data_IF_791782871983
#
_entry.id   IF_791782871983
#
_cell.length_a   1.000
_cell.length_b   1.000
_cell.length_c   1.000
_cell.angle_alpha   90.00
_cell.angle_beta   90.00
_cell.angle_gamma   90.00
#
_symmetry.space_group_name_H-M   'P 1'
#
loop_
_entity.id
_entity.type
_entity.pdbx_description
1 polymer ?
#
# COMPACT_ATOMS: atom_id res chain seq x y z
N UNK A 1 -17.69 12.31 -17.64
CA UNK A 1 -17.69 11.21 -16.70
C UNK A 1 -18.76 11.13 -15.38
N UNK A 2 -19.00 12.46 -14.91
CA UNK A 2 -20.33 12.94 -14.30
C UNK A 2 -21.37 12.48 -14.76
N UNK A 3 -21.65 12.42 -16.11
CA UNK A 3 -23.21 12.39 -16.78
C UNK A 3 -22.99 10.94 -16.91
N UNK A 4 -22.24 9.77 -16.54
CA UNK A 4 -22.59 8.33 -16.48
C UNK A 4 -22.61 7.55 -15.25
N UNK A 5 -21.54 8.58 -14.50
CA UNK A 5 -21.42 8.09 -13.12
C UNK A 5 -21.50 8.84 -12.63
N UNK A 6 -22.30 9.63 -12.10
CA UNK A 6 -22.94 10.68 -11.16
C UNK A 6 -22.13 11.55 -9.96
N UNK A 7 -21.88 9.65 -8.71
CA UNK A 7 -21.52 9.59 -7.79
C UNK A 7 -20.06 9.18 -7.86
N UNK A 8 -19.43 9.10 -8.92
CA UNK A 8 -17.74 8.42 -8.90
C UNK A 8 -17.23 9.32 -8.55
N UNK A 9 -15.91 9.33 -7.48
CA UNK A 9 -15.25 9.96 -6.87
C UNK A 9 -15.46 10.24 -5.29
N UNK A 10 -17.03 10.25 -5.20
CA UNK A 10 -17.18 10.67 -4.16
C UNK A 10 -17.29 10.09 -2.71
N UNK A 11 -17.36 8.95 -3.06
CA UNK A 11 -17.52 8.11 -1.63
C UNK A 11 -16.12 7.02 -1.81
N UNK A 12 -15.06 7.21 -1.01
CA UNK A 12 -13.58 6.94 -1.52
C UNK A 12 -13.56 5.72 -0.14
N UNK A 13 -12.94 4.82 -0.06
CA UNK A 13 -11.87 3.48 0.12
C UNK A 13 -10.76 3.20 0.04
N UNK A 14 -9.79 3.50 0.99
CA UNK A 14 -8.48 3.01 0.77
C UNK A 14 -7.92 1.34 1.63
N UNK A 15 -7.60 0.89 0.64
CA UNK A 15 -7.14 -0.20 0.90
C UNK A 15 -5.46 -0.48 0.68
N UNK A 16 -4.28 -1.31 1.68
CA UNK A 16 -3.18 -1.33 1.00
C UNK A 16 -3.02 -2.76 1.20
N UNK A 17 -2.18 -3.47 0.05
CA UNK A 17 -2.10 -4.85 -0.17
C UNK A 17 -0.50 -5.08 0.27
N UNK A 18 0.19 -5.98 0.62
CA UNK A 18 1.64 -6.46 0.31
C UNK A 18 2.08 -6.85 -1.14
N UNK A 19 2.95 -6.72 -1.71
CA UNK A 19 3.56 -7.20 -2.85
C UNK A 19 4.96 -7.65 -2.50
N UNK A 20 5.15 -8.95 -2.04
CA UNK A 20 6.06 -10.06 -2.05
C UNK A 20 7.25 -9.36 -3.22
N UNK A 21 8.43 -9.10 -3.38
CA UNK A 21 9.62 -8.95 -4.18
C UNK A 21 9.66 -10.66 -4.61
N UNK A 22 10.34 -10.74 -6.00
CA UNK A 22 10.95 -11.46 -6.57
C UNK A 22 12.03 -12.20 -5.79
N UNK A 23 13.25 -11.54 -5.53
CA UNK A 23 14.16 -11.51 -4.33
C UNK A 23 13.53 -11.69 -3.26
N UNK A 24 14.30 -12.87 -2.40
CA UNK A 24 14.23 -13.23 -1.10
C UNK A 24 14.77 -11.80 0.16
N UNK A 25 15.79 -11.23 -0.52
CA UNK A 25 15.98 -10.28 0.31
C UNK A 25 16.55 -9.14 -0.19
N UNK A 26 16.91 -7.95 0.55
CA UNK A 26 18.33 -6.85 0.14
C UNK A 26 19.49 -7.81 -0.45
N UNK A 27 20.03 -7.11 -1.62
CA UNK A 27 21.84 -7.62 -1.97
C UNK A 27 22.66 -6.88 -0.85
N UNK A 28 23.54 -7.19 -0.52
CA UNK A 28 24.47 -6.85 0.24
C UNK A 28 25.70 -5.95 -0.79
N UNK A 29 25.67 -6.44 -2.21
CA UNK A 29 26.33 -5.26 -3.17
C UNK A 29 25.06 -4.33 -3.50
N UNK A 30 25.51 -2.92 -3.16
CA UNK A 30 24.40 -2.03 -3.04
C UNK A 30 24.60 -1.08 -4.88
N UNK A 31 25.88 -1.98 -5.32
CA UNK A 31 26.03 -1.12 -6.94
C UNK A 31 24.90 -1.37 -7.78
N UNK A 32 24.44 -0.43 -8.88
CA UNK A 32 23.40 -0.52 -9.35
C UNK A 32 23.95 -1.35 -10.83
N UNK A 33 23.78 -2.47 -11.24
CA UNK A 33 23.31 -3.49 -12.03
C UNK A 33 22.22 -3.90 -12.73
N UNK A 34 21.35 -3.03 -13.11
CA UNK A 34 20.12 -3.59 -13.41
C UNK A 34 18.94 -4.86 -13.50
N UNK A 35 19.87 -5.70 -12.85
CA UNK A 35 18.95 -6.78 -12.43
C UNK A 35 18.46 -7.12 -10.70
N UNK A 36 18.34 -6.05 -10.04
CA UNK A 36 18.16 -6.13 -8.14
C UNK A 36 16.69 -5.06 -8.62
N UNK A 37 16.25 -5.73 -7.75
CA UNK A 37 15.10 -4.35 -7.12
C UNK A 37 15.87 -4.19 -5.70
N UNK A 38 15.93 -2.37 -6.09
CA UNK A 38 16.84 -1.52 -5.12
C UNK A 38 15.93 -1.04 -4.35
N UNK A 39 14.45 -0.44 -4.89
CA UNK A 39 14.00 0.13 -3.77
C UNK A 39 12.73 -1.10 -3.05
N UNK A 40 13.03 -2.46 -2.66
CA UNK A 40 12.13 -3.39 -2.06
C UNK A 40 12.87 -3.21 -0.57
N UNK A 41 12.04 -3.24 0.58
CA UNK A 41 12.76 -3.48 1.64
C UNK A 41 11.76 -4.23 2.52
N UNK A 42 12.07 -4.35 3.66
CA UNK A 42 11.45 -5.31 4.56
C UNK A 42 9.97 -4.63 5.18
N UNK A 43 8.71 -4.93 5.33
CA UNK A 43 7.40 -4.10 5.64
C UNK A 43 6.94 -5.34 7.18
N UNK A 44 6.35 -4.59 7.89
CA UNK A 44 6.18 -5.46 9.33
C UNK A 44 4.59 -5.14 9.64
N UNK A 45 3.61 -5.59 9.66
CA UNK A 45 2.40 -5.52 10.43
C UNK A 45 1.86 -6.41 11.37
N UNK A 46 1.72 -5.23 12.43
CA UNK A 46 1.40 -6.10 13.73
C UNK A 46 0.27 -6.06 14.70
N UNK A 47 -0.67 -7.61 14.87
CA UNK A 47 -1.64 -7.56 15.48
C UNK A 47 -1.92 -7.72 16.74
N UNK A 48 -2.49 -7.10 17.43
CA UNK A 48 -2.13 -7.10 18.82
C UNK A 48 -4.12 -7.63 18.91
N UNK A 49 -3.71 -9.42 19.77
CA UNK A 49 -5.30 -9.53 20.16
C UNK A 49 -5.10 -10.35 21.04
N UNK A 50 -6.34 -10.05 22.30
CA UNK A 50 -5.42 -11.51 23.53
C UNK A 50 -6.40 -12.78 23.20
N UNK A 51 -5.42 -13.44 23.15
CA UNK A 51 -6.03 -15.26 23.27
C UNK A 51 -6.08 -15.73 24.85
N UNK A 52 -7.19 -16.42 24.76
CA UNK A 52 -7.73 -17.19 25.98
C UNK A 52 -7.01 -18.03 26.99
N UNK A 53 -5.22 -17.90 26.22
CA UNK A 53 -3.97 -18.36 27.18
C UNK A 53 -2.71 -16.94 27.52
N UNK A 54 -3.78 -16.14 27.31
CA UNK A 54 -2.88 -14.78 27.67
C UNK A 54 -1.73 -14.41 26.59
N UNK A 55 -1.49 -14.83 25.52
CA UNK A 55 -0.81 -14.73 24.58
C UNK A 55 -1.01 -13.53 23.29
N UNK A 56 -0.57 -12.58 23.55
CA UNK A 56 -0.71 -11.42 22.90
C UNK A 56 0.55 -11.38 21.29
N UNK A 57 -0.04 -10.62 20.11
CA UNK A 57 0.48 -10.37 19.32
C UNK A 57 1.09 -11.72 17.49
N UNK A 58 0.16 -11.30 16.76
CA UNK A 58 0.98 -11.67 15.52
C UNK A 58 1.33 -10.66 14.72
N UNK A 59 2.90 -11.32 14.15
CA UNK A 59 3.78 -10.41 13.29
C UNK A 59 3.77 -10.74 11.82
N UNK A 60 3.36 -10.33 10.72
CA UNK A 60 3.52 -10.30 9.99
C UNK A 60 4.35 -9.41 9.35
N UNK A 61 5.58 -10.41 8.54
CA UNK A 61 6.44 -9.74 7.66
C UNK A 61 6.97 -9.96 6.10
N UNK A 62 7.21 -9.02 5.26
CA UNK A 62 7.45 -9.48 4.20
C UNK A 62 8.51 -8.61 3.47
N UNK A 63 9.69 -8.88 2.80
CA UNK A 63 10.57 -8.31 1.97
C UNK A 63 9.69 -7.62 0.62
N UNK A 64 9.74 -6.52 0.05
CA UNK A 64 9.02 -5.86 -1.17
C UNK A 64 8.37 -4.40 -1.12
N UNK A 65 7.47 -4.45 -1.61
CA UNK A 65 6.60 -3.27 -1.07
C UNK A 65 4.94 -3.31 -0.99
N UNK A 66 4.47 -1.92 -0.66
CA UNK A 66 2.82 -2.17 -0.49
C UNK A 66 2.46 -1.31 -1.81
N UNK A 67 1.19 -1.66 -2.26
CA UNK A 67 0.37 -1.12 -2.90
C UNK A 67 -0.47 -0.79 -2.13
N UNK A 68 -1.25 0.58 -2.47
CA UNK A 68 -1.70 1.30 -1.89
C UNK A 68 -2.62 1.93 -2.69
N UNK A 69 -3.98 1.30 -2.65
CA UNK A 69 -5.39 1.71 -3.40
C UNK A 69 -6.34 2.02 -3.46
N UNK A 70 -6.83 3.71 -3.39
CA UNK A 70 -8.40 4.04 -3.99
C UNK A 70 -9.34 3.91 -4.37
N UNK A 71 -10.40 3.34 -3.96
CA UNK A 71 -11.41 2.46 -4.86
C UNK A 71 -12.86 3.83 -4.56
N UNK A 72 -13.40 3.97 -5.27
CA UNK A 72 -14.77 4.56 -5.53
C UNK A 72 -15.45 2.89 -4.75
N UNK A 73 -16.38 3.32 -3.70
CA UNK A 73 -17.09 2.30 -3.13
C UNK A 73 -18.28 2.08 -3.81
N UNK A 74 -18.89 3.07 -4.63
CA UNK A 74 -20.33 3.11 -5.23
C UNK A 74 -19.87 2.18 -6.11
N UNK A 75 -19.37 2.38 -7.17
CA UNK A 75 -18.94 1.60 -8.61
C UNK A 75 -18.14 0.72 -8.43
N UNK A 76 -17.51 0.53 -7.33
CA UNK A 76 -15.83 -0.57 -7.24
C UNK A 76 -14.67 -0.62 -8.02
N UNK A 77 -14.84 1.38 -8.81
CA UNK A 77 -13.94 1.18 -9.67
C UNK A 77 -12.69 2.01 -8.95
N UNK A 78 -11.29 1.45 -8.98
CA UNK A 78 -10.07 2.44 -9.03
C UNK A 78 -10.43 4.09 -9.53
N UNK A 79 -9.90 4.65 -8.14
CA UNK A 79 -9.76 5.88 -8.67
C UNK A 79 -7.74 6.31 -8.78
N UNK A 80 -7.30 5.63 -7.86
CA UNK A 80 -5.77 5.46 -7.68
C UNK A 80 -5.23 4.44 -6.85
N UNK A 81 -3.69 4.58 -7.85
CA UNK A 81 -3.33 3.64 -7.17
C UNK A 81 -1.48 4.33 -6.61
N UNK A 82 -1.36 3.83 -5.47
CA UNK A 82 0.64 4.35 -5.57
C UNK A 82 1.29 2.78 -5.19
N UNK A 83 2.78 2.23 -5.53
CA UNK A 83 3.33 1.62 -5.17
C UNK A 83 4.50 2.37 -4.03
N UNK A 84 4.77 1.74 -2.93
CA UNK A 84 5.95 2.14 -2.19
C UNK A 84 6.39 1.24 -1.60
N UNK A 85 7.49 1.31 -0.82
CA UNK A 85 8.26 0.27 -0.37
C UNK A 85 7.39 -0.64 1.00
N UNK A 86 8.39 -1.59 1.35
CA UNK A 86 7.07 -2.36 2.12
C UNK A 86 7.32 -1.86 3.32
N UNK A 87 8.05 -0.91 4.22
CA UNK A 87 8.41 0.04 5.17
C UNK A 87 7.66 0.95 5.60
N UNK A 88 7.12 1.29 4.24
CA UNK A 88 5.83 2.96 4.25
C UNK A 88 4.98 1.98 4.72
N UNK A 89 5.04 3.13 5.95
CA UNK A 89 3.40 3.40 6.78
C UNK A 89 2.07 2.99 5.84
N UNK A 90 0.87 2.19 6.11
CA UNK A 90 -0.47 2.48 5.44
C UNK A 90 -1.35 3.69 6.32
N UNK A 91 -0.93 4.73 6.86
CA UNK A 91 -1.70 5.62 7.23
C UNK A 91 -0.78 6.39 7.45
N UNK A 92 0.58 6.46 7.49
CA UNK A 92 1.13 7.89 7.58
C UNK A 92 1.77 8.26 6.34
N UNK A 93 0.82 9.46 5.60
CA UNK A 93 1.27 9.83 4.17
C UNK A 93 -0.62 9.80 3.52
N UNK A 94 -1.44 9.61 3.68
CA UNK A 94 -2.97 8.97 3.58
C UNK A 94 -3.45 10.76 2.87
N UNK A 95 -3.14 11.47 3.74
CA UNK A 95 -3.45 13.08 3.90
C UNK A 95 -3.02 13.68 2.71
N UNK A 96 -1.58 13.22 2.28
CA UNK A 96 -1.02 13.99 0.94
C UNK A 96 -0.73 13.16 0.13
N UNK A 97 -1.43 11.61 -0.09
CA UNK A 97 -1.89 11.18 -1.33
C UNK A 97 -3.29 11.38 -1.52
N UNK A 98 -4.13 11.69 -0.84
CA UNK A 98 -5.48 12.41 -1.33
C UNK A 98 -5.28 13.65 -1.68
N UNK A 99 -4.62 14.95 -1.42
CA UNK A 99 -4.19 15.91 -1.86
C UNK A 99 -3.39 15.79 -3.71
N UNK A 100 -2.38 14.77 -3.65
CA UNK A 100 -1.94 14.84 -5.03
C UNK A 100 -2.98 14.35 -5.81
N UNK A 101 -3.85 13.76 -5.32
CA UNK A 101 -4.97 13.31 -6.33
C UNK A 101 -5.85 14.21 -6.70
N UNK A 102 -6.46 14.91 -6.03
CA UNK A 102 -7.18 16.01 -6.15
C UNK A 102 -6.43 16.90 -7.45
N UNK A 103 -5.39 17.12 -7.24
CA UNK A 103 -4.56 17.96 -8.19
C UNK A 103 -4.48 17.12 -9.89
N UNK A 104 -4.13 15.71 -9.55
CA UNK A 104 -4.44 14.80 -11.06
C UNK A 104 -6.05 14.80 -11.76
N UNK A 105 -6.69 14.78 -10.90
CA UNK A 105 -8.22 14.59 -11.63
C UNK A 105 -8.16 16.04 -12.44
N UNK A 106 -9.17 15.31 -13.78
CA UNK A 106 -9.81 17.01 -14.78
C UNK A 106 -10.58 17.79 -14.00
#
# INVERSE_FOLDING_TARGET
MREILPEFGKHLAIDSTAISSFAKRQNNNQTADGRRETDADYGKKEYRFVREDGTLEKIVKWFGYNLHLIVDTIYELPVAFKVTKASASDIAGEDARLDQMQERQP
#
